data_IF_895224939131
#
_entry.id   IF_895224939131
#
_cell.length_a   1.000
_cell.length_b   1.000
_cell.length_c   1.000
_cell.angle_alpha   90.00
_cell.angle_beta   90.00
_cell.angle_gamma   90.00
#
_symmetry.space_group_name_H-M   'P 1'
#
loop_
_entity.id
_entity.type
_entity.pdbx_description
1 polymer ?
#
# COMPACT_ATOMS: atom_id res chain seq x y z
N UNK A 1 -3.22 -10.81 5.73
CA UNK A 1 -4.27 -10.47 4.99
C UNK A 1 -3.23 -9.96 3.49
N UNK A 2 -4.72 -10.20 2.25
CA UNK A 2 -4.29 -9.84 0.93
C UNK A 2 -5.29 -9.17 0.41
N UNK A 3 -5.71 -8.39 -0.21
CA UNK A 3 -6.69 -7.84 -1.09
C UNK A 3 -6.72 -7.22 -2.52
N UNK A 4 -7.75 -8.00 -3.88
CA UNK A 4 -7.27 -6.96 -4.65
C UNK A 4 -8.07 -5.61 -4.63
N UNK A 5 -7.78 -4.47 -5.32
CA UNK A 5 -8.30 -3.31 -5.37
C UNK A 5 -8.53 -2.84 -4.58
N UNK A 6 -7.73 -2.44 -3.16
CA UNK A 6 -7.95 -2.34 -1.68
C UNK A 6 -8.70 -0.91 -1.74
N UNK A 7 -9.27 -0.69 -0.79
CA UNK A 7 -9.49 1.02 -0.11
C UNK A 7 -8.51 1.29 0.26
N UNK A 8 -8.45 2.95 0.19
CA UNK A 8 -6.90 3.32 1.15
C UNK A 8 -7.67 4.90 1.81
N UNK A 9 -7.03 4.73 3.05
CA UNK A 9 -7.05 5.96 3.28
C UNK A 9 -5.77 6.55 4.37
N UNK A 10 -5.40 7.96 3.93
CA UNK A 10 -4.45 8.26 4.28
C UNK A 10 -4.44 8.06 6.51
N UNK A 11 -3.01 7.70 6.81
CA UNK A 11 -2.87 8.36 8.01
C UNK A 11 -3.58 9.48 8.57
N UNK A 12 -3.67 9.77 9.93
CA UNK A 12 -3.88 10.91 10.71
C UNK A 12 -2.32 12.06 10.73
N UNK A 13 -1.22 10.87 10.82
CA UNK A 13 0.12 11.08 10.29
C UNK A 13 0.72 11.90 9.21
N UNK A 14 -0.09 11.59 7.89
CA UNK A 14 0.08 11.59 6.59
C UNK A 14 -0.41 12.75 6.16
N UNK A 15 -1.81 12.93 7.15
CA UNK A 15 -2.62 14.58 6.52
C UNK A 15 -2.10 15.80 7.27
N UNK A 16 -1.77 15.10 8.55
CA UNK A 16 -0.88 16.23 9.56
C UNK A 16 0.15 16.68 8.56
N UNK A 17 1.40 16.07 8.25
CA UNK A 17 2.30 16.02 7.35
C UNK A 17 2.19 16.89 6.60
N UNK A 18 1.36 16.41 5.16
CA UNK A 18 1.13 17.17 4.32
C UNK A 18 -0.33 17.32 3.79
N UNK A 19 -1.34 18.59 4.77
CA UNK A 19 -2.41 18.34 4.61
C UNK A 19 -2.63 18.76 2.82
N UNK A 20 -2.28 19.64 2.61
CA UNK A 20 -3.04 19.63 1.05
C UNK A 20 -2.82 18.66 -0.09
N UNK A 21 -2.28 17.22 0.18
CA UNK A 21 -1.90 16.72 -0.52
C UNK A 21 -3.51 15.67 0.26
N UNK A 22 -3.09 15.29 1.47
CA UNK A 22 -4.00 13.66 2.08
C UNK A 22 -5.26 14.47 2.61
N UNK A 23 -5.20 15.53 3.29
CA UNK A 23 -6.46 15.88 3.45
C UNK A 23 -8.20 15.51 2.64
N UNK A 24 -7.92 15.95 1.51
CA UNK A 24 -8.96 15.55 0.43
C UNK A 24 -9.37 13.79 0.51
N UNK A 25 -8.15 13.32 1.15
CA UNK A 25 -8.40 11.67 0.83
C UNK A 25 -8.93 10.84 2.48
N UNK A 26 -9.33 11.92 3.15
CA UNK A 26 -9.63 11.78 4.74
C UNK A 26 -10.91 10.93 5.04
N UNK A 27 -11.64 10.86 3.62
CA UNK A 27 -12.78 10.06 3.58
C UNK A 27 -12.49 8.71 3.16
N UNK A 28 -11.35 8.64 2.70
CA UNK A 28 -10.94 7.11 2.29
C UNK A 28 -11.16 7.35 0.76
N UNK A 29 -10.18 6.54 -0.11
CA UNK A 29 -10.23 6.18 -1.44
C UNK A 29 -10.86 5.07 -2.13
N UNK A 30 -12.11 4.34 -2.96
CA UNK A 30 -12.59 2.92 -2.96
C UNK A 30 -11.48 2.76 -3.63
N UNK A 31 -11.84 1.36 -3.71
CA UNK A 31 -10.82 0.03 -4.56
C UNK A 31 -10.93 0.80 -6.32
N UNK A 32 -9.64 0.70 -7.16
CA UNK A 32 -10.27 0.85 -8.49
C UNK A 32 -9.11 1.59 -9.23
N UNK A 33 -8.71 2.30 -10.12
CA UNK A 33 -7.31 2.40 -11.18
C UNK A 33 -6.60 3.36 -10.52
N UNK A 34 -7.89 4.54 -9.80
CA UNK A 34 -6.83 5.66 -9.42
C UNK A 34 -6.63 6.06 -7.61
N UNK A 35 -6.29 4.75 -7.09
CA UNK A 35 -6.28 3.93 -5.66
C UNK A 35 -4.82 4.08 -5.76
N UNK A 36 -3.68 4.91 -4.86
CA UNK A 36 -3.04 5.02 -4.05
C UNK A 36 -2.02 4.00 -4.12
N UNK A 37 -2.42 2.85 -3.84
CA UNK A 37 -2.68 0.78 -3.21
C UNK A 37 -2.39 0.51 -4.93
N UNK A 38 -3.05 0.59 -5.70
CA UNK A 38 -2.53 0.14 -6.91
C UNK A 38 -3.54 -0.96 -6.95
N UNK A 39 -3.56 -1.76 -7.81
CA UNK A 39 -4.29 -3.40 -8.04
C UNK A 39 -4.48 -4.37 -7.48
N UNK A 40 -3.27 -4.76 -6.11
CA UNK A 40 -3.51 -5.18 -4.71
C UNK A 40 -2.53 -4.77 -3.94
N UNK A 41 -2.80 -5.41 -2.80
CA UNK A 41 -1.83 -5.07 -1.49
C UNK A 41 -1.83 -6.29 -0.24
N UNK A 42 -0.86 -6.29 -0.21
CA UNK A 42 -0.24 -7.45 0.85
C UNK A 42 0.06 -6.62 2.02
N UNK A 43 -1.09 -6.58 3.52
CA UNK A 43 -1.02 -6.54 4.52
C UNK A 43 -0.19 -7.34 5.63
N UNK A 44 0.83 -6.17 6.19
CA UNK A 44 2.17 -6.53 6.86
C UNK A 44 1.47 -6.95 8.15
N UNK A 45 1.73 -7.75 9.18
CA UNK A 45 0.94 -8.12 10.25
C UNK A 45 2.67 -8.53 11.21
N UNK A 46 2.60 -7.82 12.70
CA UNK A 46 3.67 -8.33 13.88
C UNK A 46 2.69 -9.19 15.05
N UNK A 47 2.68 -10.40 14.99
CA UNK A 47 2.03 -10.64 16.73
C UNK A 47 1.16 -10.34 16.05
N UNK A 48 0.29 -10.84 15.39
CA UNK A 48 -1.21 -10.47 15.03
C UNK A 48 -1.73 -9.33 14.56
N UNK A 49 -0.51 -7.94 14.67
CA UNK A 49 -1.18 -6.69 15.18
C UNK A 49 -1.20 -5.85 13.38
N UNK A 50 -1.57 -5.34 13.18
CA UNK A 50 -1.18 -4.40 11.68
C UNK A 50 -0.53 -3.51 12.01
N UNK A 51 0.41 -3.63 11.24
CA UNK A 51 1.93 -2.22 11.09
C UNK A 51 1.89 -1.23 10.30
N UNK A 52 0.48 -1.22 9.57
CA UNK A 52 0.19 -0.16 8.13
C UNK A 52 1.00 0.00 7.87
N UNK A 53 1.93 -1.25 7.47
CA UNK A 53 2.99 -1.51 6.35
C UNK A 53 2.23 -2.44 5.28
N UNK A 54 2.63 -2.17 3.97
CA UNK A 54 1.74 -2.65 2.72
C UNK A 54 3.21 -3.19 1.75
N UNK A 55 3.06 -4.02 1.16
CA UNK A 55 3.41 -4.28 -0.05
C UNK A 55 2.48 -4.32 -1.07
N UNK A 56 2.59 -3.46 -2.02
CA UNK A 56 1.48 -2.71 -2.74
C UNK A 56 1.42 -2.22 -4.46
N UNK A 57 0.85 -2.23 -4.97
CA UNK A 57 0.98 -1.79 -6.28
C UNK A 57 0.95 0.02 -6.55
N UNK A 58 0.82 1.20 -7.70
CA UNK A 58 1.06 2.40 -7.48
C UNK A 58 0.51 2.55 -8.24
N UNK A 59 -0.56 3.99 -8.39
CA UNK A 59 -0.24 4.65 -9.61
C UNK A 59 0.46 5.47 -10.33
N UNK A 60 1.44 5.73 -9.39
CA UNK A 60 2.78 6.76 -9.83
C UNK A 60 4.22 5.62 -9.97
N UNK A 61 4.13 4.90 -11.67
CA UNK A 61 5.52 3.86 -11.19
C UNK A 61 6.43 4.34 -11.42
N UNK A 62 6.62 5.96 -11.58
CA UNK A 62 8.07 6.54 -11.97
C UNK A 62 8.15 7.01 -10.02
N UNK A 63 7.29 6.56 -8.97
CA UNK A 63 8.07 6.97 -7.97
C UNK A 63 8.98 5.60 -7.47
N UNK A 64 9.03 4.57 -8.34
CA UNK A 64 9.10 3.01 -7.59
C UNK A 64 11.06 4.00 -7.85
N UNK A 65 12.12 3.07 -6.62
CA UNK A 65 13.21 3.12 -6.42
C UNK A 65 13.71 4.21 -5.25
N UNK A 66 12.61 5.44 -5.39
CA UNK A 66 12.78 6.46 -4.94
C UNK A 66 12.32 6.48 -2.89
N UNK A 67 13.16 7.18 -2.00
CA UNK A 67 12.43 7.44 -0.80
C UNK A 67 10.93 8.13 -0.73
N UNK A 68 10.07 8.17 -1.38
CA UNK A 68 8.78 8.66 -1.17
C UNK A 68 7.33 8.07 -0.31
N UNK A 69 7.61 6.62 -0.28
CA UNK A 69 6.66 6.02 0.59
C UNK A 69 6.57 6.37 2.03
N UNK A 70 5.82 6.22 2.75
CA UNK A 70 5.39 6.75 3.90
C UNK A 70 5.39 5.41 5.10
N UNK A 71 6.64 4.32 4.48
CA UNK A 71 7.07 3.07 4.76
C UNK A 71 6.75 2.21 4.03
N UNK A 72 6.06 1.79 3.27
CA UNK A 72 5.04 0.81 2.14
C UNK A 72 5.79 0.40 1.07
N UNK A 73 6.20 -0.13 0.95
CA UNK A 73 6.56 -0.85 0.03
C UNK A 73 6.09 -0.79 -1.52
N UNK A 74 6.13 -0.15 -2.45
CA UNK A 74 5.82 0.09 -3.61
C UNK A 74 6.42 -1.02 -4.85
N UNK A 75 5.47 -1.54 -5.50
CA UNK A 75 5.49 -2.11 -6.78
C UNK A 75 4.62 -1.76 -7.88
N UNK A 76 5.50 -2.19 -9.53
CA UNK A 76 4.14 -2.04 -10.45
C UNK A 76 3.63 -2.94 -9.98
N UNK A 77 2.36 -2.71 -10.73
CA UNK A 77 0.88 -3.33 -10.98
C UNK A 77 1.41 -4.59 -11.27
N UNK A 78 1.55 -4.70 -12.28
CA UNK A 78 1.92 -6.24 -13.25
C UNK A 78 2.82 -7.04 -11.94
N UNK A 79 3.81 -6.42 -11.35
CA UNK A 79 4.74 -7.16 -10.41
C UNK A 79 3.94 -7.49 -9.06
N UNK A 80 3.01 -6.60 -8.59
CA UNK A 80 2.34 -7.14 -7.03
C UNK A 80 1.57 -8.34 -7.52
N UNK A 81 0.51 -7.71 -9.13
CA UNK A 81 -0.03 -8.69 -8.98
C UNK A 81 0.40 -10.06 -8.99
N UNK A 82 1.64 -10.64 -9.38
CA UNK A 82 2.24 -11.40 -9.37
C UNK A 82 2.33 -11.87 -8.42
N UNK A 83 3.19 -11.19 -7.57
CA UNK A 83 3.28 -11.30 -6.28
C UNK A 83 2.05 -12.36 -5.85
N UNK A 84 1.23 -10.96 -5.70
CA UNK A 84 0.07 -11.54 -4.93
C UNK A 84 -0.93 -12.90 -4.73
N UNK A 85 -0.60 -13.34 -6.59
CA UNK A 85 -0.99 -14.87 -6.75
C UNK A 85 0.00 -16.12 -6.47
N UNK A 86 1.04 -15.66 -6.43
CA UNK A 86 2.26 -16.30 -5.90
C UNK A 86 2.27 -17.06 -3.79
N UNK A 87 1.83 -15.87 -3.40
CA UNK A 87 2.24 -15.64 -1.89
C UNK A 87 0.69 -16.10 -1.11
N UNK A 88 0.71 -17.42 -0.56
CA UNK A 88 -0.25 -16.86 0.53
C UNK A 88 -0.33 -16.05 1.53
N UNK A 89 -1.51 -16.31 2.59
CA UNK A 89 -1.77 -15.46 3.65
C UNK A 89 -0.55 -16.43 5.04
N UNK A 90 0.45 -15.80 5.25
CA UNK A 90 0.83 -16.34 6.65
C UNK A 90 2.38 -16.17 6.15
N UNK A 91 3.10 -16.42 4.44
CA UNK A 91 4.09 -15.80 4.08
C UNK A 91 5.06 -14.85 5.20
N UNK A 92 6.21 -15.12 6.07
CA UNK A 92 6.87 -14.39 6.42
C UNK A 92 7.11 -13.26 5.57
N UNK A 93 7.52 -12.31 5.77
CA UNK A 93 8.48 -11.31 5.58
C UNK A 93 9.65 -10.56 6.16
N UNK A 94 10.56 -10.79 6.14
CA UNK A 94 11.47 -9.62 6.33
C UNK A 94 12.12 -8.79 5.32
N UNK A 95 12.35 -7.55 6.25
CA UNK A 95 12.56 -6.14 5.79
C UNK A 95 14.36 -6.25 6.14
N UNK A 96 15.37 -5.86 5.56
CA UNK A 96 16.56 -5.49 5.96
C UNK A 96 17.13 -4.14 6.12
#
# INVERSE_FOLDING_TARGET
RKAEWPSWRPTNDMIRRNPERYAQFAGGVPGGPRNPLGARALYLYKDGIDTYYRIHGTTEPWSIGKSVSNGCIRMLNEHVIQLYEQVPVGTPVTVL
#
